data_IF_901984636180
#
_entry.id   IF_901984636180
#
_cell.length_a   1.000
_cell.length_b   1.000
_cell.length_c   1.000
_cell.angle_alpha   90.00
_cell.angle_beta   90.00
_cell.angle_gamma   90.00
#
_symmetry.space_group_name_H-M   'P 1'
#
loop_
_entity.id
_entity.type
_entity.pdbx_description
1 polymer ?
#
# COMPACT_ATOMS: atom_id res chain seq x y z
N UNK A 1 21.71 6.14 7.30
CA UNK A 1 20.56 6.71 6.60
C UNK A 1 19.28 5.82 5.98
N UNK A 2 18.19 5.34 5.68
CA UNK A 2 17.63 4.70 5.33
C UNK A 2 17.39 5.03 4.09
N UNK A 3 16.62 4.50 3.09
CA UNK A 3 16.06 4.90 1.75
C UNK A 3 14.72 3.93 1.60
N UNK A 4 13.91 4.77 1.10
CA UNK A 4 12.23 4.46 0.63
C UNK A 4 12.57 3.85 -0.93
N UNK A 5 11.92 2.88 -0.92
CA UNK A 5 11.62 1.92 -2.61
C UNK A 5 10.01 2.16 -2.75
N UNK A 6 9.39 2.89 -3.65
CA UNK A 6 8.28 2.87 -3.87
C UNK A 6 7.82 1.93 -4.90
N UNK A 7 7.12 0.78 -4.70
CA UNK A 7 6.73 -0.20 -6.25
C UNK A 7 5.15 0.11 -6.12
N UNK A 8 4.63 0.80 -7.30
CA UNK A 8 3.61 1.12 -7.74
C UNK A 8 2.87 0.60 -9.12
N UNK A 9 1.52 0.44 -9.10
CA UNK A 9 1.12 -0.45 -10.73
C UNK A 9 -0.37 -1.05 -10.37
N UNK A 10 -0.97 -1.14 -12.04
CA UNK A 10 -2.33 -1.37 -11.53
C UNK A 10 -1.96 -3.30 -11.23
N UNK A 11 -3.36 -3.48 -11.21
CA UNK A 11 -3.23 -4.54 -10.86
C UNK A 11 -3.16 -5.24 -12.41
N UNK A 12 -1.77 -6.50 -12.01
CA UNK A 12 -1.86 -7.70 -13.23
C UNK A 12 -0.61 -7.01 -14.40
N UNK A 13 -0.33 -5.71 -13.61
CA UNK A 13 0.99 -4.67 -13.82
C UNK A 13 2.48 -5.58 -13.87
N UNK A 14 2.37 -6.89 -13.15
CA UNK A 14 3.55 -7.64 -13.02
C UNK A 14 4.06 -6.81 -11.42
N UNK A 15 3.93 -6.03 -10.53
CA UNK A 15 3.94 -5.47 -9.39
C UNK A 15 4.53 -6.61 -8.38
N UNK A 16 3.72 -7.34 -8.16
CA UNK A 16 4.26 -8.35 -7.09
C UNK A 16 5.52 -9.21 -7.28
N UNK A 17 5.37 -9.10 -8.55
CA UNK A 17 6.62 -10.12 -9.47
C UNK A 17 7.81 -9.08 -9.21
N UNK A 18 8.27 -8.39 -9.00
CA UNK A 18 9.08 -7.05 -9.28
C UNK A 18 9.50 -7.07 -8.00
N UNK A 19 8.24 -6.99 -7.08
CA UNK A 19 8.50 -6.69 -5.37
C UNK A 19 9.40 -7.83 -5.06
N UNK A 20 8.94 -9.19 -5.32
CA UNK A 20 9.34 -10.31 -5.00
C UNK A 20 10.72 -10.41 -5.19
N UNK A 21 11.06 -10.35 -6.82
CA UNK A 21 12.88 -10.38 -7.24
C UNK A 21 13.41 -9.31 -6.50
N UNK A 22 12.97 -7.94 -6.16
CA UNK A 22 13.65 -6.96 -5.28
C UNK A 22 14.33 -7.54 -4.06
N UNK A 23 13.11 -8.25 -3.54
CA UNK A 23 13.34 -8.50 -2.32
C UNK A 23 14.52 -9.57 -1.78
N UNK A 24 14.40 -10.75 -2.66
CA UNK A 24 15.41 -11.39 -2.84
C UNK A 24 16.48 -11.31 -3.04
N UNK A 25 16.78 -10.34 -4.22
CA UNK A 25 17.53 -9.66 -4.21
C UNK A 25 18.79 -9.30 -3.18
N UNK A 26 17.95 -8.36 -2.26
CA UNK A 26 18.25 -7.69 -0.60
C UNK A 26 18.62 -8.78 0.51
N UNK A 27 18.14 -10.28 0.03
CA UNK A 27 18.13 -11.18 0.91
C UNK A 27 19.72 -11.45 0.59
N UNK A 28 19.89 -11.78 -0.54
CA UNK A 28 20.78 -12.31 -1.24
C UNK A 28 22.20 -11.31 -1.06
N UNK A 29 22.35 -9.97 -1.12
CA UNK A 29 22.98 -9.31 -0.64
C UNK A 29 23.79 -8.82 0.57
N UNK A 30 22.76 -9.77 1.56
CA UNK A 30 22.80 -9.41 3.04
C UNK A 30 22.17 -8.03 3.50
N UNK A 31 21.32 -6.92 2.53
CA UNK A 31 20.70 -5.74 2.92
C UNK A 31 19.87 -5.72 3.78
N UNK A 32 20.08 -5.06 5.13
CA UNK A 32 18.43 -5.07 5.71
C UNK A 32 17.84 -4.16 5.51
N UNK A 33 16.30 -4.30 5.44
CA UNK A 33 14.94 -3.90 5.15
C UNK A 33 13.93 -4.37 5.50
N UNK A 34 12.42 -3.42 5.11
CA UNK A 34 11.46 -3.72 5.67
C UNK A 34 10.68 -4.07 4.37
N UNK A 35 9.60 -4.77 4.70
CA UNK A 35 8.51 -4.97 3.44
C UNK A 35 7.09 -4.68 3.80
N UNK A 36 6.65 -3.39 3.30
CA UNK A 36 5.47 -2.37 3.48
C UNK A 36 4.47 -3.05 2.44
N UNK A 37 3.26 -3.45 2.50
CA UNK A 37 2.03 -3.41 1.51
C UNK A 37 1.04 -2.93 1.85
N UNK A 38 0.28 -2.14 0.99
CA UNK A 38 -0.77 -1.20 0.98
C UNK A 38 -2.05 -1.47 0.09
N UNK A 39 -3.28 -1.79 0.15
CA UNK A 39 -3.77 -1.32 1.54
C UNK A 39 -3.43 -2.42 2.85
N UNK A 40 -3.44 -2.25 3.94
CA UNK A 40 -2.98 -2.88 4.70
C UNK A 40 -4.70 -3.54 5.64
N UNK A 41 -5.25 -4.50 4.35
CA UNK A 41 -6.68 -4.90 4.54
C UNK A 41 -7.39 -5.26 6.07
N UNK A 42 -6.46 -5.84 7.02
CA UNK A 42 -6.49 -6.72 8.64
C UNK A 42 -6.92 -5.20 9.30
N UNK A 43 -6.07 -4.10 9.16
CA UNK A 43 -6.28 -2.87 9.88
C UNK A 43 -7.33 -1.68 9.57
N UNK A 44 -7.57 -1.46 11.01
CA UNK A 44 -9.14 -0.31 11.24
C UNK A 44 -8.85 0.86 9.89
N UNK A 45 -7.72 1.32 10.06
CA UNK A 45 -7.11 2.30 9.10
C UNK A 45 -7.50 2.45 7.39
N UNK A 46 -7.83 0.58 7.11
CA UNK A 46 -7.95 0.50 5.86
C UNK A 46 -9.81 0.22 5.60
N UNK A 47 -10.65 1.14 7.08
CA UNK A 47 -11.75 0.41 6.73
C UNK A 47 -12.60 1.25 5.56
N UNK A 48 -12.63 2.17 5.18
CA UNK A 48 -12.54 2.66 3.93
C UNK A 48 -12.61 2.50 3.23
N UNK A 49 -11.33 2.14 2.80
CA UNK A 49 -10.70 1.26 1.33
C UNK A 49 -11.52 0.38 1.16
N UNK A 50 -11.55 -1.05 1.87
CA UNK A 50 -12.65 -1.78 2.31
C UNK A 50 -13.77 -1.74 2.05
N UNK A 51 -14.39 -0.92 2.06
CA UNK A 51 -16.06 -0.54 1.98
C UNK A 51 -15.88 0.13 0.57
N UNK A 52 -15.04 0.89 0.08
CA UNK A 52 -14.60 1.44 -1.46
C UNK A 52 -14.85 0.46 -2.34
N UNK A 53 -14.11 -0.72 -2.10
CA UNK A 53 -13.48 -1.36 -2.50
C UNK A 53 -14.58 -3.01 -2.86
N UNK A 54 -15.64 -2.60 -1.78
CA UNK A 54 -16.22 -3.32 -1.55
C UNK A 54 -17.54 -2.83 -2.30
N UNK A 55 -17.85 -1.37 -2.93
CA UNK A 55 -19.06 -1.45 -3.85
C UNK A 55 -19.81 0.10 -2.44
N UNK A 56 -19.62 -0.38 -1.55
CA UNK A 56 -20.52 0.20 -0.64
C UNK A 56 -20.56 2.27 -0.71
N UNK A 57 -19.94 2.45 -1.55
CA UNK A 57 -20.10 3.88 -1.98
C UNK A 57 -20.43 3.71 -3.41
N UNK A 58 -20.90 2.71 -3.99
CA UNK A 58 -21.39 2.51 -5.77
C UNK A 58 -20.44 1.88 -6.20
N UNK A 59 -21.08 0.96 -7.43
CA UNK A 59 -20.02 -0.03 -8.43
C UNK A 59 -19.69 1.21 -9.10
N UNK A 60 -19.52 2.38 -9.79
CA UNK A 60 -18.89 2.73 -11.05
C UNK A 60 -18.03 3.66 -10.65
N UNK A 61 -17.14 3.75 -11.49
CA UNK A 61 -15.79 4.32 -11.10
C UNK A 61 -16.51 5.97 -10.86
N UNK A 62 -17.19 6.52 -11.58
CA UNK A 62 -17.51 8.16 -11.05
C UNK A 62 -18.53 7.75 -9.81
N UNK A 63 -18.66 6.83 -9.19
CA UNK A 63 -19.35 6.68 -7.80
C UNK A 63 -18.57 7.96 -6.84
N UNK A 64 -17.72 7.39 -6.84
CA UNK A 64 -16.48 7.89 -5.68
C UNK A 64 -15.50 8.96 -6.56
N UNK A 65 -14.83 10.32 -6.08
CA UNK A 65 -14.53 11.06 -6.73
C UNK A 65 -12.98 10.70 -6.58
N UNK A 66 -11.39 10.85 -6.97
CA UNK A 66 -10.40 10.24 -6.95
C UNK A 66 -10.10 10.80 -6.03
N UNK A 67 -10.10 12.21 -5.46
CA UNK A 67 -9.55 12.84 -4.76
C UNK A 67 -10.07 11.81 -2.71
N UNK A 68 -11.38 11.89 -2.75
CA UNK A 68 -11.74 11.06 -1.84
C UNK A 68 -10.76 9.53 -1.70
N UNK A 69 -11.54 8.90 -3.15
CA UNK A 69 -10.74 7.72 -3.01
C UNK A 69 -8.78 7.90 -2.73
N UNK A 70 -8.13 8.74 -3.06
CA UNK A 70 -6.64 8.74 -2.76
C UNK A 70 -6.86 9.27 -1.12
N UNK A 71 -8.01 10.04 -0.50
CA UNK A 71 -7.96 10.10 0.81
C UNK A 71 -7.94 8.72 1.61
N UNK A 72 -8.61 7.95 1.58
CA UNK A 72 -8.90 6.62 2.22
C UNK A 72 -7.38 5.70 2.02
N UNK A 73 -6.71 6.03 0.90
CA UNK A 73 -5.57 5.06 0.78
C UNK A 73 -4.28 6.24 1.55
N UNK A 74 -4.61 7.73 1.49
CA UNK A 74 -3.45 8.49 1.99
C UNK A 74 -3.67 8.03 4.05
N UNK A 75 -4.75 7.66 4.30
CA UNK A 75 -4.88 7.69 5.75
C UNK A 75 -4.08 6.04 6.37
N UNK A 76 -4.65 5.49 5.60
CA UNK A 76 -3.72 3.81 6.01
C UNK A 76 -2.40 3.99 5.81
N UNK A 77 -2.01 4.80 4.75
CA UNK A 77 -0.13 4.83 4.64
C UNK A 77 0.05 5.65 5.67
N UNK A 78 -0.34 6.91 6.04
CA UNK A 78 -0.05 7.82 7.60
C UNK A 78 -0.28 6.39 8.63
N UNK A 79 -1.50 5.91 9.11
CA UNK A 79 -1.50 5.22 9.98
C UNK A 79 -0.27 4.71 10.24
N UNK A 80 -0.01 3.75 9.27
CA UNK A 80 1.27 3.14 9.24
C UNK A 80 2.51 3.63 9.61
N UNK A 81 2.68 4.72 9.01
CA UNK A 81 3.81 5.46 9.62
C UNK A 81 4.08 5.90 10.78
N UNK A 82 3.19 6.18 11.63
CA UNK A 82 2.67 6.53 12.74
C UNK A 82 3.33 5.57 13.82
N UNK A 83 2.74 4.13 12.80
CA UNK A 83 2.47 2.63 14.37
C UNK A 83 3.34 2.46 14.16
N UNK A 84 4.47 2.46 12.62
CA UNK A 84 5.49 1.16 12.64
C UNK A 84 6.15 1.99 12.64
N UNK A 85 6.85 2.55 11.15
CA UNK A 85 7.68 2.94 10.24
C UNK A 85 7.92 3.74 10.76
N UNK A 86 7.41 4.68 11.08
CA UNK A 86 8.11 6.33 11.07
C UNK A 86 9.28 6.15 11.70
N UNK A 87 9.60 5.21 13.06
CA UNK A 87 10.60 4.79 14.23
C UNK A 87 11.70 4.35 13.45
N UNK A 88 11.45 3.61 12.09
CA UNK A 88 12.52 2.60 11.59
C UNK A 88 13.47 3.44 10.34
#
# INVERSE_FOLDING_TARGET
MGKLIVIEGTDGSGKSTQFSLLTTRLEQENKPFRRLVFPRYSEESSALIRMYLGGQFGTKPSDVNAFAASAFYAVDRYASYKQDWGKW
#
